data_IF_863800802399
#
_entry.id   IF_863800802399
#
_cell.length_a   1.000
_cell.length_b   1.000
_cell.length_c   1.000
_cell.angle_alpha   90.00
_cell.angle_beta   90.00
_cell.angle_gamma   90.00
#
_symmetry.space_group_name_H-M   'P 1'
#
loop_
_entity.id
_entity.type
_entity.pdbx_description
1 polymer ?
#
# COMPACT_ATOMS: atom_id res chain seq x y z
N UNK A 1 -23.89 15.91 68.00
CA UNK A 1 -24.95 14.79 67.88
C UNK A 1 -25.50 14.53 66.51
N UNK A 2 -25.12 12.95 66.18
CA UNK A 2 -26.36 12.38 65.25
C UNK A 2 -25.25 12.17 63.96
N UNK A 3 -24.63 11.10 63.43
CA UNK A 3 -24.74 10.39 62.12
C UNK A 3 -25.70 9.72 61.97
N UNK A 4 -26.06 10.06 61.00
CA UNK A 4 -27.09 8.60 60.20
C UNK A 4 -26.15 8.59 58.84
N UNK A 5 -25.88 6.98 58.53
CA UNK A 5 -26.44 5.71 58.02
C UNK A 5 -25.83 5.53 56.54
N UNK A 6 -24.88 4.54 56.94
CA UNK A 6 -24.46 3.62 55.58
C UNK A 6 -25.71 3.65 54.35
N UNK A 7 -25.57 3.90 53.50
CA UNK A 7 -26.30 3.23 52.03
C UNK A 7 -25.66 2.32 51.47
N UNK A 8 -25.88 1.08 51.26
CA UNK A 8 -25.19 0.34 50.79
C UNK A 8 -25.92 0.19 49.01
N UNK A 9 -25.07 0.28 47.87
CA UNK A 9 -25.43 0.49 46.82
C UNK A 9 -24.66 -0.93 46.25
N UNK A 10 -25.39 -1.85 45.63
CA UNK A 10 -25.78 -2.98 45.02
C UNK A 10 -25.21 -2.58 43.85
N UNK A 11 -23.85 -2.95 43.48
CA UNK A 11 -23.53 -2.83 41.94
C UNK A 11 -23.98 -4.24 41.47
N UNK A 12 -23.94 -3.92 40.08
CA UNK A 12 -24.72 -4.66 38.81
C UNK A 12 -23.22 -5.92 38.67
N UNK A 13 -23.83 -7.41 38.76
CA UNK A 13 -23.19 -8.14 38.63
C UNK A 13 -23.63 -8.55 36.84
N UNK A 14 -21.83 -9.08 36.92
CA UNK A 14 -21.33 -9.81 35.33
C UNK A 14 -20.90 -9.55 34.07
N UNK A 15 -20.08 -9.67 34.05
CA UNK A 15 -19.43 -9.73 32.86
C UNK A 15 -18.22 -10.82 32.81
N UNK A 16 -19.12 -11.84 32.61
CA UNK A 16 -18.79 -13.33 31.81
C UNK A 16 -17.88 -13.05 31.15
N UNK A 17 -16.52 -13.87 30.98
CA UNK A 17 -15.97 -14.64 30.18
C UNK A 17 -15.76 -14.37 29.01
N UNK A 18 -14.69 -13.56 28.84
CA UNK A 18 -13.65 -13.92 27.52
C UNK A 18 -13.13 -15.08 27.92
N UNK A 19 -13.31 -15.97 27.34
CA UNK A 19 -12.64 -17.24 27.46
C UNK A 19 -11.48 -17.17 26.56
N UNK A 20 -10.15 -17.04 26.88
CA UNK A 20 -8.95 -17.48 26.04
C UNK A 20 -8.76 -18.41 25.54
N UNK A 21 -9.15 -18.38 24.19
CA UNK A 21 -8.78 -19.73 23.24
C UNK A 21 -7.55 -19.81 23.12
N UNK A 22 -7.22 -21.53 23.54
CA UNK A 22 -6.05 -21.60 23.37
C UNK A 22 -4.74 -21.63 22.25
N UNK A 23 -3.95 -21.41 22.81
CA UNK A 23 -2.36 -20.99 21.58
C UNK A 23 -2.55 -21.37 20.35
N UNK A 24 -2.41 -21.31 19.33
CA UNK A 24 -2.03 -21.69 17.74
C UNK A 24 -1.86 -23.28 18.28
N UNK A 25 -2.50 -23.81 17.52
CA UNK A 25 -2.16 -25.91 17.11
C UNK A 25 -0.79 -25.78 16.65
N UNK A 26 -0.24 -26.99 16.63
CA UNK A 26 0.95 -27.40 16.28
C UNK A 26 0.67 -27.20 14.70
N UNK A 27 1.54 -28.08 13.61
CA UNK A 27 0.98 -27.72 12.10
C UNK A 27 0.95 -29.26 11.80
N UNK A 28 -0.40 -29.37 11.44
CA UNK A 28 -0.86 -30.51 11.12
C UNK A 28 0.32 -30.53 9.92
N UNK A 29 -0.07 -32.04 9.75
CA UNK A 29 0.58 -32.88 8.70
C UNK A 29 -0.23 -32.18 7.17
N UNK A 30 0.28 -31.72 6.33
CA UNK A 30 -0.31 -31.43 4.98
C UNK A 30 -1.13 -33.16 4.45
N UNK A 31 -2.02 -32.33 4.33
CA UNK A 31 -3.02 -33.45 3.95
C UNK A 31 -3.30 -33.15 2.03
N UNK A 32 -3.18 -33.81 1.61
CA UNK A 32 -3.11 -33.73 0.17
C UNK A 32 -4.50 -33.61 -0.51
N UNK A 33 -4.91 -32.20 -0.83
CA UNK A 33 -5.83 -31.69 -1.89
C UNK A 33 -6.99 -31.24 -0.90
N UNK A 34 -6.90 -30.24 -0.20
CA UNK A 34 -7.51 -29.01 0.26
C UNK A 34 -7.57 -27.77 -1.07
N UNK A 35 -9.17 -27.64 -1.68
CA UNK A 35 -9.05 -27.24 -2.73
C UNK A 35 -8.41 -25.48 -2.19
N UNK A 36 -7.34 -24.94 -3.04
CA UNK A 36 -7.28 -23.42 -3.48
C UNK A 36 -8.09 -22.96 -2.89
N UNK A 37 -8.02 -21.65 -2.82
CA UNK A 37 -9.38 -20.82 -2.00
C UNK A 37 -9.63 -20.07 -3.12
N UNK A 38 -10.77 -20.00 -3.69
CA UNK A 38 -11.69 -19.69 -4.35
C UNK A 38 -11.62 -17.92 -4.23
N UNK A 39 -10.01 -17.39 -6.05
CA UNK A 39 -9.79 -15.76 -5.64
C UNK A 39 -11.05 -14.91 -6.33
N UNK A 40 -11.21 -14.21 -5.63
CA UNK A 40 -12.50 -13.56 -5.88
C UNK A 40 -11.99 -12.50 -6.69
N UNK A 41 -12.97 -12.15 -8.20
CA UNK A 41 -12.17 -11.32 -8.71
C UNK A 41 -13.55 -10.00 -9.04
N UNK A 42 -13.03 -8.45 -8.65
CA UNK A 42 -14.10 -7.63 -8.95
C UNK A 42 -13.11 -6.25 -9.83
N UNK A 43 -14.01 -6.27 -10.75
CA UNK A 43 -13.82 -4.97 -11.92
C UNK A 43 -14.30 -3.77 -11.15
N UNK A 44 -13.21 -3.01 -11.30
CA UNK A 44 -13.39 -0.98 -11.07
C UNK A 44 -12.99 -0.79 -12.25
N UNK A 45 -14.20 0.55 -12.80
CA UNK A 45 -13.65 1.25 -13.30
C UNK A 45 -12.75 2.62 -12.94
N UNK A 46 -11.56 2.87 -13.52
CA UNK A 46 -11.34 4.14 -13.41
C UNK A 46 -11.82 5.29 -14.41
N UNK A 47 -11.74 6.37 -12.99
CA UNK A 47 -12.41 7.39 -13.28
C UNK A 47 -11.13 8.36 -14.56
N UNK A 48 -12.12 8.66 -15.65
CA UNK A 48 -11.46 8.86 -16.78
C UNK A 48 -10.80 10.05 -16.42
N UNK A 49 -10.60 10.61 -15.12
CA UNK A 49 -9.76 11.77 -14.90
C UNK A 49 -8.20 11.53 -14.48
N UNK A 50 -8.14 10.40 -14.10
CA UNK A 50 -7.07 9.48 -13.70
C UNK A 50 -6.05 9.08 -14.84
N UNK A 51 -4.90 10.23 -14.99
CA UNK A 51 -3.65 9.94 -15.71
C UNK A 51 -2.69 9.43 -14.82
N UNK A 52 -1.77 8.60 -15.59
CA UNK A 52 -0.49 8.04 -15.40
C UNK A 52 0.85 8.17 -16.00
N UNK A 53 2.44 8.29 -15.44
CA UNK A 53 2.89 8.93 -15.98
C UNK A 53 4.16 7.98 -15.15
N UNK A 54 5.07 7.15 -16.36
CA UNK A 54 5.47 5.56 -15.68
C UNK A 54 7.02 6.74 -15.89
N UNK A 55 7.87 6.82 -14.32
CA UNK A 55 8.81 7.35 -15.17
C UNK A 55 10.14 6.08 -14.60
N UNK A 56 11.23 5.72 -15.94
CA UNK A 56 11.53 4.80 -15.62
C UNK A 56 13.33 5.17 -15.95
N UNK A 57 14.16 4.73 -14.47
CA UNK A 57 15.46 5.37 -14.46
C UNK A 57 16.41 4.44 -15.32
N UNK A 58 17.52 5.66 -15.74
CA UNK A 58 18.50 4.12 -16.50
C UNK A 58 19.22 3.24 -15.35
N UNK A 59 19.06 3.47 -13.96
CA UNK A 59 19.61 2.06 -13.73
C UNK A 59 18.30 1.18 -13.33
N UNK A 60 19.07 -0.13 -13.13
CA UNK A 60 18.44 -1.51 -12.82
C UNK A 60 18.35 -1.97 -12.12
N UNK A 61 17.57 -2.47 -11.35
CA UNK A 61 17.31 -3.21 -9.69
C UNK A 61 16.83 -4.44 -9.95
N UNK A 62 17.34 -5.55 -9.49
CA UNK A 62 16.75 -7.04 -9.39
C UNK A 62 15.73 -6.84 -8.36
N UNK A 63 14.41 -7.92 -9.04
CA UNK A 63 13.48 -8.11 -7.87
C UNK A 63 13.76 -8.72 -6.79
N UNK A 64 14.46 -9.72 -6.66
CA UNK A 64 15.15 -10.65 -5.47
C UNK A 64 16.01 -9.49 -4.73
N UNK A 65 16.69 -8.55 -5.15
CA UNK A 65 17.56 -7.78 -4.35
C UNK A 65 16.57 -6.97 -3.68
N UNK A 66 15.47 -6.24 -4.13
CA UNK A 66 14.60 -4.99 -3.83
C UNK A 66 13.70 -5.74 -2.74
N UNK A 67 13.62 -7.60 -3.03
CA UNK A 67 12.76 -8.01 -2.09
C UNK A 67 13.77 -8.36 -0.62
N UNK A 68 14.89 -8.60 -1.12
CA UNK A 68 16.21 -9.30 0.60
C UNK A 68 15.93 -7.85 1.30
N UNK A 69 15.83 -6.84 1.42
CA UNK A 69 16.13 -5.56 2.02
C UNK A 69 14.58 -5.32 3.35
N UNK A 70 13.89 -6.09 2.62
CA UNK A 70 12.52 -5.68 3.41
C UNK A 70 12.37 -6.97 5.05
N UNK A 71 11.96 -5.94 5.98
CA UNK A 71 11.82 -6.76 7.13
C UNK A 71 11.50 -8.15 7.38
N UNK A 72 11.46 -8.82 7.87
CA UNK A 72 10.57 -10.07 8.53
C UNK A 72 9.14 -9.59 9.23
N UNK A 73 9.33 -8.57 9.65
CA UNK A 73 8.24 -7.82 10.73
C UNK A 73 8.06 -6.57 10.68
N UNK A 74 7.26 -5.77 10.67
CA UNK A 74 6.69 -4.84 10.25
C UNK A 74 5.56 -3.92 11.75
N UNK A 75 5.68 -3.02 12.50
CA UNK A 75 4.82 -2.24 13.38
C UNK A 75 3.54 -2.55 12.90
N UNK A 76 2.69 -2.93 13.93
CA UNK A 76 1.53 -2.86 13.54
C UNK A 76 0.78 -1.90 12.99
N UNK A 77 0.86 -0.29 13.15
CA UNK A 77 0.42 0.74 12.88
C UNK A 77 0.74 0.95 11.63
N UNK A 78 1.78 0.73 10.92
CA UNK A 78 2.51 0.82 9.42
C UNK A 78 1.44 -0.20 8.84
N UNK A 79 1.23 -1.56 8.97
CA UNK A 79 0.62 -2.88 8.19
C UNK A 79 -0.99 -1.94 8.26
N UNK A 80 -1.41 -1.61 9.42
CA UNK A 80 -2.83 -1.00 9.89
C UNK A 80 -2.84 0.44 8.77
N UNK A 81 -1.96 1.59 9.23
CA UNK A 81 -1.90 2.51 7.88
C UNK A 81 -1.97 2.10 6.40
N UNK A 82 -0.98 1.00 6.02
CA UNK A 82 -0.61 0.66 4.76
C UNK A 82 -2.19 0.01 4.03
N UNK A 83 -2.55 -0.68 5.06
CA UNK A 83 -3.78 -1.35 4.49
C UNK A 83 -5.31 -0.24 4.59
N UNK A 84 -5.19 0.43 5.37
CA UNK A 84 -6.17 1.73 4.98
C UNK A 84 -6.15 2.17 4.05
N UNK A 85 -4.77 2.60 3.16
CA UNK A 85 -4.19 3.43 2.42
C UNK A 85 -5.09 2.68 1.15
N UNK A 86 -4.84 1.38 0.92
CA UNK A 86 -5.04 0.46 0.02
C UNK A 86 -6.34 0.49 -0.66
N UNK A 87 -7.29 0.18 0.62
CA UNK A 87 -8.61 0.25 0.31
C UNK A 87 -9.08 1.96 0.01
N UNK A 88 -8.82 3.09 0.27
CA UNK A 88 -8.63 4.32 0.09
C UNK A 88 -8.45 4.52 -1.45
N UNK A 89 -7.23 3.71 -1.67
CA UNK A 89 -6.75 4.10 -3.36
C UNK A 89 -7.58 3.14 -4.25
N UNK A 90 -8.58 1.87 -3.71
CA UNK A 90 -9.78 1.41 -4.78
C UNK A 90 -10.76 3.00 -4.51
N UNK A 91 -11.01 3.03 -3.59
CA UNK A 91 -12.06 4.51 -4.03
C UNK A 91 -11.39 5.55 -5.03
N UNK A 92 -10.61 6.27 -4.45
CA UNK A 92 -9.63 7.19 -5.19
C UNK A 92 -9.73 7.29 -6.95
N UNK A 93 -9.28 5.96 -7.26
CA UNK A 93 -9.03 5.40 -8.93
C UNK A 93 -10.63 5.03 -9.68
N UNK A 94 -11.90 5.11 -8.57
CA UNK A 94 -12.88 5.17 -9.34
C UNK A 94 -13.60 6.22 -9.29
N UNK A 95 -13.64 6.96 -8.34
CA UNK A 95 -14.64 7.70 -8.11
C UNK A 95 -13.89 9.32 -7.44
N UNK A 96 -12.89 8.95 -6.40
CA UNK A 96 -12.66 10.60 -5.70
C UNK A 96 -10.82 10.30 -6.19
N UNK A 97 -10.60 10.81 -7.62
CA UNK A 97 -9.26 11.35 -7.70
C UNK A 97 -8.25 12.01 -7.04
N UNK A 98 -9.47 13.04 -6.48
CA UNK A 98 -8.16 14.28 -5.60
C UNK A 98 -7.87 13.35 -4.45
N UNK A 99 -8.27 12.20 -3.85
CA UNK A 99 -7.68 11.33 -2.59
C UNK A 99 -6.73 10.30 -3.12
N UNK A 100 -6.01 10.57 -4.52
CA UNK A 100 -4.58 9.53 -5.20
C UNK A 100 -3.51 9.79 -4.15
N UNK A 101 -3.23 11.29 -3.75
CA UNK A 101 -1.64 11.59 -2.96
C UNK A 101 -2.11 10.97 -1.36
N UNK A 102 -3.17 11.47 -1.26
CA UNK A 102 -3.00 10.46 0.60
C UNK A 102 -3.18 8.52 0.50
N UNK A 103 -3.99 8.25 -0.78
CA UNK A 103 -4.03 6.97 -0.94
C UNK A 103 -2.81 5.91 -1.58
N UNK A 104 -1.91 6.61 -2.03
CA UNK A 104 -0.43 6.42 -2.53
C UNK A 104 0.30 6.12 -1.37
N UNK A 105 0.34 6.95 0.03
CA UNK A 105 0.85 6.35 1.01
C UNK A 105 1.07 4.98 1.29
N UNK A 106 2.23 4.73 2.01
CA UNK A 106 2.37 3.67 2.40
C UNK A 106 3.75 3.55 3.10
N UNK A 107 4.11 2.61 4.08
CA UNK A 107 4.88 2.39 4.86
C UNK A 107 5.58 0.99 5.17
N UNK A 108 5.04 -0.12 4.19
CA UNK A 108 5.64 -1.82 4.07
C UNK A 108 6.62 -1.37 2.89
N UNK A 109 7.32 -0.73 2.12
CA UNK A 109 8.18 -0.74 1.02
C UNK A 109 9.25 0.17 0.46
N UNK A 110 8.40 0.93 0.40
CA UNK A 110 9.18 2.50 0.01
C UNK A 110 10.35 2.77 0.50
N UNK A 111 9.89 3.03 1.94
CA UNK A 111 11.45 2.96 2.36
C UNK A 111 12.41 2.38 3.14
N UNK A 112 11.77 1.15 3.28
CA UNK A 112 12.94 0.35 3.34
C UNK A 112 13.89 -0.29 1.71
N UNK A 113 13.55 0.30 0.84
CA UNK A 113 14.06 -0.22 -0.15
C UNK A 113 14.82 1.06 -0.79
N UNK A 114 14.77 2.47 0.20
CA UNK A 114 15.23 3.48 -0.18
C UNK A 114 17.01 3.56 -0.74
N UNK A 115 17.76 2.63 0.27
CA UNK A 115 19.01 2.64 -0.07
C UNK A 115 19.40 1.42 -0.91
N UNK A 116 18.53 0.75 -1.81
CA UNK A 116 18.76 0.02 -2.86
C UNK A 116 18.45 1.04 -4.33
N UNK A 117 17.80 1.63 -4.09
CA UNK A 117 17.20 2.74 -5.12
C UNK A 117 17.49 4.19 -4.94
N UNK A 118 18.50 4.67 -4.28
CA UNK A 118 18.26 5.87 -4.13
C UNK A 118 18.34 7.26 -4.97
N UNK A 119 18.45 6.62 -5.95
CA UNK A 119 17.81 7.98 -7.08
C UNK A 119 16.76 8.05 -7.09
N UNK A 120 15.79 6.70 -7.03
CA UNK A 120 14.66 6.77 -7.40
C UNK A 120 13.90 7.16 -5.86
N UNK A 121 14.50 7.05 -4.76
CA UNK A 121 13.95 7.45 -3.54
C UNK A 121 13.99 8.80 -3.38
N UNK A 122 15.41 9.46 -4.10
CA UNK A 122 15.34 10.94 -3.95
C UNK A 122 14.24 11.50 -4.87
N UNK A 123 13.95 10.95 -5.99
CA UNK A 123 12.92 11.52 -6.94
C UNK A 123 11.65 11.40 -6.70
N UNK A 124 11.60 10.58 -5.65
CA UNK A 124 9.85 9.96 -5.56
C UNK A 124 9.83 10.88 -4.44
N UNK A 125 10.86 11.38 -3.16
CA UNK A 125 10.24 12.30 -2.05
C UNK A 125 10.49 13.78 -2.72
N UNK A 126 10.63 14.25 -3.55
CA UNK A 126 10.93 15.27 -4.13
C UNK A 126 9.42 15.63 -5.43
N UNK A 127 8.68 14.40 -5.84
CA UNK A 127 7.74 14.44 -6.73
C UNK A 127 6.28 14.66 -5.42
N UNK A 128 6.50 13.84 -4.54
CA UNK A 128 6.08 14.14 -3.34
C UNK A 128 5.65 15.32 -2.14
N UNK A 129 6.52 15.91 -2.12
CA UNK A 129 6.92 17.56 -1.59
C UNK A 129 6.23 18.24 -2.45
N UNK A 130 6.31 18.23 -3.56
CA UNK A 130 5.85 19.17 -4.68
C UNK A 130 4.17 18.64 -4.94
N UNK A 131 3.74 17.53 -4.07
CA UNK A 131 2.16 17.14 -4.32
C UNK A 131 1.33 16.20 -4.52
N UNK A 132 2.79 15.53 -5.85
CA UNK A 132 2.25 14.42 -6.77
C UNK A 132 1.95 13.43 -5.83
N UNK A 133 1.15 12.50 -6.44
CA UNK A 133 0.63 11.61 -5.98
C UNK A 133 1.47 10.29 -6.71
N UNK A 134 2.99 9.96 -6.11
CA UNK A 134 3.65 9.06 -6.73
C UNK A 134 4.41 8.16 -5.67
N UNK A 135 4.43 6.84 -6.30
CA UNK A 135 5.08 5.35 -5.56
C UNK A 135 6.28 4.89 -6.78
N UNK A 136 6.70 4.17 -6.06
CA UNK A 136 7.51 3.29 -6.39
C UNK A 136 6.33 2.43 -7.37
N UNK A 137 6.83 1.80 -8.07
CA UNK A 137 6.33 0.97 -9.31
C UNK A 137 6.22 -0.30 -9.35
N UNK A 138 5.82 -1.25 -8.31
CA UNK A 138 6.20 -2.47 -7.78
C UNK A 138 7.73 -2.98 -7.23
N UNK A 139 8.70 -3.85 -7.46
CA UNK A 139 9.68 -3.32 -6.88
C UNK A 139 10.36 -2.01 -7.20
N UNK A 140 10.32 -1.66 -7.90
CA UNK A 140 11.29 -0.15 -8.49
C UNK A 140 12.20 -0.87 -9.59
N UNK A 141 13.28 0.20 -9.73
CA UNK A 141 13.34 1.55 -9.60
C UNK A 141 12.67 2.53 -10.32
N UNK A 142 11.53 1.94 -10.82
CA UNK A 142 10.67 3.09 -11.63
C UNK A 142 9.67 3.13 -10.39
N UNK A 143 9.51 4.57 -10.99
CA UNK A 143 8.38 5.49 -10.22
C UNK A 143 6.95 5.70 -11.27
N UNK A 144 5.88 5.39 -10.90
CA UNK A 144 4.62 5.50 -10.96
C UNK A 144 4.06 7.07 -10.53
N UNK A 145 3.39 7.83 -11.33
CA UNK A 145 3.12 9.05 -10.37
C UNK A 145 1.37 9.18 -11.33
N UNK A 146 0.50 8.90 -10.27
CA UNK A 146 -0.83 9.29 -10.97
C UNK A 146 -1.32 10.64 -11.18
N UNK A 147 -0.54 11.14 -12.34
CA UNK A 147 -0.76 12.37 -13.19
C UNK A 147 0.04 11.84 -14.42
N UNK A 148 -0.34 13.56 -15.07
CA UNK A 148 0.13 13.51 -16.46
C UNK A 148 1.22 14.67 -15.81
N UNK A 149 2.73 14.38 -15.93
CA UNK A 149 3.98 15.04 -15.73
C UNK A 149 4.25 16.12 -16.98
N UNK A 150 3.84 17.33 -16.57
CA UNK A 150 4.10 17.93 -17.74
C UNK A 150 5.87 18.11 -18.06
N UNK A 151 6.09 18.84 -19.31
CA UNK A 151 6.99 18.69 -20.36
C UNK A 151 8.21 19.08 -19.31
N UNK A 152 8.06 20.72 -18.69
CA UNK A 152 8.88 21.05 -17.91
C UNK A 152 9.82 19.90 -17.01
N UNK A 153 8.71 19.30 -15.84
CA UNK A 153 9.15 18.74 -15.38
C UNK A 153 9.77 17.45 -15.75
N UNK A 154 9.33 16.63 -16.80
CA UNK A 154 9.77 15.32 -17.22
C UNK A 154 11.43 15.77 -17.77
N UNK A 155 11.54 17.35 -18.38
CA UNK A 155 13.17 17.31 -19.09
C UNK A 155 14.04 17.39 -17.34
N UNK A 156 13.33 18.22 -16.45
CA UNK A 156 14.60 18.15 -15.71
C UNK A 156 14.49 16.64 -14.55
N UNK A 157 13.32 15.89 -15.16
CA UNK A 157 13.67 14.15 -15.28
C UNK A 157 14.64 13.41 -16.08
N UNK A 158 14.44 14.10 -17.10
CA UNK A 158 15.55 13.36 -18.29
C UNK A 158 16.94 13.85 -18.25
N UNK A 159 17.27 15.24 -17.03
CA UNK A 159 18.79 15.54 -16.86
C UNK A 159 19.17 14.28 -15.43
N UNK A 160 18.22 13.81 -14.83
CA UNK A 160 18.26 12.67 -13.71
C UNK A 160 18.26 11.40 -14.12
N UNK A 161 18.30 11.03 -15.45
CA UNK A 161 18.16 9.70 -15.78
C UNK A 161 17.17 9.06 -15.60
N UNK A 162 15.96 10.04 -15.56
CA UNK A 162 14.81 8.77 -16.17
C UNK A 162 14.25 9.55 -17.20
N UNK A 163 13.25 8.27 -17.85
CA UNK A 163 12.38 8.79 -19.02
C UNK A 163 10.97 8.73 -18.47
N UNK A 164 10.29 10.01 -19.00
CA UNK A 164 8.97 10.00 -18.62
C UNK A 164 7.97 8.97 -19.47
N UNK A 165 7.36 8.17 -19.31
CA UNK A 165 6.41 7.48 -20.44
C UNK A 165 4.54 7.47 -19.72
N UNK A 166 4.36 8.46 -20.46
CA UNK A 166 2.65 8.48 -20.50
C UNK A 166 2.14 7.51 -20.56
N UNK A 167 1.63 6.66 -19.60
CA UNK A 167 0.47 5.33 -19.73
C UNK A 167 -1.03 5.68 -19.64
N UNK A 168 -1.86 4.85 -20.28
CA UNK A 168 -2.98 4.82 -20.07
C UNK A 168 -3.48 3.71 -19.07
N UNK A 169 -4.62 3.55 -18.46
CA UNK A 169 -4.59 1.97 -17.45
C UNK A 169 -5.35 1.37 -18.53
N UNK A 170 -4.87 0.07 -18.67
CA UNK A 170 -5.15 -0.84 -19.37
C UNK A 170 -6.86 -0.98 -19.29
N UNK A 171 -7.09 -1.51 -20.21
CA UNK A 171 -8.55 -1.56 -20.83
C UNK A 171 -9.19 -3.08 -19.94
N UNK A 172 -8.16 -4.26 -20.27
CA UNK A 172 -8.55 -5.54 -19.82
C UNK A 172 -7.27 -6.48 -19.51
N UNK A 173 -7.55 -7.19 -18.60
CA UNK A 173 -6.93 -8.18 -18.13
C UNK A 173 -7.13 -9.65 -18.32
N UNK A 174 -6.49 -10.29 -19.60
CA UNK A 174 -6.76 -11.75 -20.34
C UNK A 174 -5.40 -12.61 -20.07
N UNK A 175 -6.02 -13.80 -19.87
CA UNK A 175 -5.26 -14.62 -19.86
C UNK A 175 -4.58 -14.93 -21.56
N UNK A 176 -3.23 -15.05 -21.52
CA UNK A 176 -2.32 -15.53 -22.76
C UNK A 176 -2.30 -17.00 -22.83
N UNK A 177 -3.26 -17.60 -23.61
CA UNK A 177 -2.66 -18.79 -23.67
C UNK A 177 -1.24 -19.59 -24.15
N UNK A 178 -0.55 -20.13 -23.36
CA UNK A 178 0.70 -20.44 -23.96
C UNK A 178 1.24 -21.55 -24.06
#
# INVERSE_FOLDING_TARGET
PAEPGAGEASGPAGADGFAHADGPAPPGEAGEGSPSPAVGVARIEVAPEVRTTLLVPNAELATREARSVLPSEVPHADAAFTAARAGLLVVALERSPELLFEATRERLHQDYRADSMPQSAEVLRALREAGWPAVISGAGPSILVFDEVDRKTADLLADRGFRALRSGVGRKAHLIDV
#
